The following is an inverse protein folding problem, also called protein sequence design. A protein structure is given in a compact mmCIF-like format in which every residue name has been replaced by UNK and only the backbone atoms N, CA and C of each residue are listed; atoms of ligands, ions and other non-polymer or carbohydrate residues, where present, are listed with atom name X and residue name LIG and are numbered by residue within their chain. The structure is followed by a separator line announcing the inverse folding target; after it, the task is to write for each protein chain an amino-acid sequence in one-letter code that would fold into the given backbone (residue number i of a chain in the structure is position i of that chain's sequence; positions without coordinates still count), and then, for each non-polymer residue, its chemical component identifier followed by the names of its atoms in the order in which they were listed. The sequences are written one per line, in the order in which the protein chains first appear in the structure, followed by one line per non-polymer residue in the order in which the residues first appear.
data_IF_445527545274
#
_entry.id   IF_445527545274
#
_cell.length_a   1.000
_cell.length_b   1.000
_cell.length_c   1.000
_cell.angle_alpha   90.00
_cell.angle_beta   90.00
_cell.angle_gamma   90.00
#
_symmetry.space_group_name_H-M   'P 1'
#
loop_
_entity.id
_entity.type
_entity.pdbx_description
1 polymer ?
#
# COMPACT_ATOMS: atom_id res chain seq x y z
N UNK A 1 -7.72 -6.43 -22.06
CA UNK A 1 -6.32 -6.71 -21.42
C UNK A 1 -5.50 -5.74 -21.68
N UNK A 2 -5.56 -4.78 -23.01
CA UNK A 2 -4.85 -3.02 -23.43
C UNK A 2 -5.43 -2.27 -22.33
N UNK A 3 -6.61 -2.17 -21.69
CA UNK A 3 -6.73 -1.01 -20.78
C UNK A 3 -6.65 -1.87 -19.24
N UNK A 4 -6.38 -2.92 -18.71
CA UNK A 4 -5.80 -3.16 -17.90
C UNK A 4 -4.27 -3.30 -17.43
N UNK A 5 -3.55 -3.44 -18.74
CA UNK A 5 -2.29 -3.13 -18.73
C UNK A 5 -1.58 -1.68 -18.73
N UNK A 6 -2.70 -0.88 -19.19
CA UNK A 6 -2.57 0.47 -18.78
C UNK A 6 -2.58 1.45 -17.47
N UNK A 7 -3.29 0.86 -17.22
CA UNK A 7 -3.36 0.96 -15.23
C UNK A 7 -2.63 -0.14 -14.59
N UNK A 8 -1.88 -1.17 -14.88
CA UNK A 8 -1.02 -2.19 -14.23
C UNK A 8 0.35 -1.50 -13.87
N UNK A 9 0.70 -1.67 -15.34
CA UNK A 9 1.74 -1.00 -15.45
C UNK A 9 2.71 0.09 -14.93
N UNK A 10 1.79 1.34 -14.87
CA UNK A 10 2.35 2.51 -14.11
C UNK A 10 2.42 2.33 -12.35
N UNK A 11 0.60 1.61 -12.52
CA UNK A 11 1.01 1.61 -10.83
C UNK A 11 2.42 0.08 -10.24
N UNK A 12 3.05 -0.39 -11.22
CA UNK A 12 4.24 -1.31 -10.78
C UNK A 12 5.42 -0.16 -11.04
N UNK A 13 5.25 0.82 -12.01
CA UNK A 13 6.25 1.29 -12.13
C UNK A 13 6.23 2.20 -10.83
N UNK A 14 5.82 2.77 -10.42
CA UNK A 14 5.74 3.44 -9.15
C UNK A 14 5.87 2.95 -8.25
N UNK A 15 5.12 2.06 -7.74
CA UNK A 15 5.64 0.92 -6.91
C UNK A 15 7.48 0.44 -6.53
N UNK A 16 7.95 0.54 -7.70
CA UNK A 16 9.24 -0.48 -7.61
C UNK A 16 10.10 1.35 -8.00
N UNK A 17 10.00 2.29 -8.07
CA UNK A 17 10.58 3.18 -7.70
C UNK A 17 10.44 4.21 -6.70
N UNK A 18 9.78 3.53 -5.58
CA UNK A 18 9.54 4.06 -4.54
C UNK A 18 10.15 3.34 -3.59
N UNK A 19 10.07 1.58 -3.83
CA UNK A 19 10.48 0.80 -2.73
C UNK A 19 11.77 0.30 -3.17
N UNK A 20 12.14 0.32 -4.17
CA UNK A 20 13.18 0.06 -5.04
C UNK A 20 13.25 -1.46 -6.05
N UNK A 21 12.34 -2.30 -5.50
CA UNK A 21 11.90 -3.72 -6.18
C UNK A 21 10.20 -3.98 -5.78
N UNK A 22 9.68 -4.97 -6.76
CA UNK A 22 8.34 -5.46 -6.39
C UNK A 22 8.43 -6.28 -5.29
N UNK A 23 9.35 -6.74 -5.24
CA UNK A 23 8.92 -7.84 -3.56
C UNK A 23 9.37 -7.04 -2.92
N UNK A 24 9.89 -6.11 -2.46
CA UNK A 24 10.31 -4.94 -1.17
C UNK A 24 9.03 -4.36 -1.18
N UNK A 25 8.43 -3.67 -2.07
CA UNK A 25 6.66 -3.45 -2.01
C UNK A 25 5.85 -4.42 -1.72
N UNK A 26 5.75 -5.34 -1.93
CA UNK A 26 4.91 -6.53 -1.70
C UNK A 26 5.49 -6.61 0.16
N UNK A 27 6.63 -6.90 0.37
CA UNK A 27 6.60 -6.99 1.74
C UNK A 27 6.17 -5.95 2.55
N UNK A 28 6.65 -4.81 2.11
CA UNK A 28 6.58 -3.63 2.73
C UNK A 28 5.01 -3.35 3.11
N UNK A 29 4.55 -3.70 1.78
CA UNK A 29 3.09 -3.30 1.42
C UNK A 29 2.15 -4.59 2.52
N UNK A 30 2.75 -5.69 2.92
CA UNK A 30 1.93 -6.53 3.93
C UNK A 30 1.68 -6.20 5.18
N UNK A 31 3.19 -5.46 5.79
CA UNK A 31 3.51 -4.94 6.81
C UNK A 31 2.55 -3.85 7.09
N UNK A 32 2.17 -3.17 6.13
CA UNK A 32 1.43 -1.82 5.85
C UNK A 32 0.42 -2.08 6.29
N UNK A 33 -0.38 -3.04 5.54
CA UNK A 33 -1.46 -3.80 5.14
C UNK A 33 -2.20 -4.22 6.78
N UNK A 34 -1.46 -5.18 7.60
CA UNK A 34 -1.15 -5.50 9.01
C UNK A 34 -1.51 -4.41 9.73
N UNK A 35 -0.61 -3.55 9.78
CA UNK A 35 -0.99 -2.31 11.16
C UNK A 35 -2.06 -1.47 10.72
N UNK A 36 -2.73 -1.30 9.38
CA UNK A 36 -4.39 -0.36 9.06
C UNK A 36 -5.24 -1.75 9.62
N UNK A 37 -4.95 -2.64 9.77
CA UNK A 37 -6.44 -3.87 9.69
C UNK A 37 -6.36 -3.50 11.68
N UNK A 38 -5.05 -3.64 11.87
CA UNK A 38 -5.18 -3.58 13.66
C UNK A 38 -5.29 -2.43 14.21
N UNK A 39 -4.75 -1.23 13.76
CA UNK A 39 -5.66 0.04 14.29
C UNK A 39 -7.10 0.38 13.67
N UNK A 40 -7.47 -0.55 12.56
CA UNK A 40 -8.75 -0.18 12.55
C UNK A 40 -9.62 -0.80 13.82
N UNK A 41 -9.33 -1.75 13.97
CA UNK A 41 -10.42 -2.98 15.01
C UNK A 41 -9.91 -1.96 16.59
N UNK A 42 -8.52 -1.65 17.01
CA UNK A 42 -8.27 -0.94 18.35
C UNK A 42 -8.92 0.23 18.14
N UNK A 43 -8.94 1.03 17.33
CA UNK A 43 -9.56 2.81 17.19
C UNK A 43 -11.42 2.62 16.23
N UNK A 44 -11.92 1.27 16.16
CA UNK A 44 -12.97 1.44 15.68
C UNK A 44 -14.05 2.62 16.05
N UNK A 45 -14.33 3.12 16.86
CA UNK A 45 -15.11 4.10 17.59
C UNK A 45 -14.07 5.54 17.88
N UNK A 46 -12.81 5.95 16.92
CA UNK A 46 -12.38 7.03 16.55
C UNK A 46 -12.71 7.97 15.89
N UNK A 47 -13.14 9.23 15.84
CA UNK A 47 -13.72 10.29 15.15
C UNK A 47 -12.38 10.49 13.45
N UNK A 48 -11.56 10.20 13.79
CA UNK A 48 -10.19 10.41 13.06
C UNK A 48 -10.83 8.81 11.74
N UNK A 49 -11.13 7.69 12.84
CA UNK A 49 -11.06 6.68 11.74
C UNK A 49 -12.07 6.46 10.75
N UNK A 50 -13.14 6.84 11.40
CA UNK A 50 -14.50 7.04 11.45
C UNK A 50 -15.01 8.65 9.77
N UNK A 51 -13.68 8.91 10.06
CA UNK A 51 -13.95 10.13 8.41
C UNK A 51 -12.99 9.90 7.58
N UNK A 52 -11.54 9.20 8.13
CA UNK A 52 -11.09 8.18 6.88
C UNK A 52 -12.05 7.37 5.98
N UNK A 53 -12.98 6.66 6.31
CA UNK A 53 -13.69 5.98 5.69
C UNK A 53 -14.91 6.81 5.60
N UNK A 54 -15.26 7.56 5.36
CA UNK A 54 -16.18 8.56 4.61
C UNK A 54 -15.43 9.16 3.31
N UNK A 55 -16.45 8.13 2.07
CA UNK A 55 -16.17 8.93 0.62
C UNK A 55 -14.89 9.87 0.03
N UNK A 56 -14.25 9.97 0.76
CA UNK A 56 -13.13 11.15 0.42
C UNK A 56 -11.76 10.77 0.86
N UNK A 57 -11.45 10.07 -0.51
CA UNK A 57 -10.23 9.13 -0.43
C UNK A 57 -9.06 10.56 -0.65
N UNK A 58 -9.09 12.09 -0.61
CA UNK A 58 -8.29 12.50 -1.57
C UNK A 58 -6.54 12.43 -0.38
N UNK A 59 -5.99 12.72 -1.21
CA UNK A 59 -4.12 12.78 -1.03
C UNK A 59 -4.42 13.64 0.60
N UNK A 60 -5.00 14.38 1.12
CA UNK A 60 -4.92 14.83 1.94
C UNK A 60 -5.21 13.96 3.44
N UNK A 61 -6.28 13.20 3.27
CA UNK A 61 -7.17 12.37 3.82
C UNK A 61 -6.09 10.96 4.42
N UNK A 62 -5.14 10.59 3.28
CA UNK A 62 -4.52 9.40 2.88
C UNK A 62 -3.43 9.57 3.34
N UNK A 63 -2.64 11.25 3.73
CA UNK A 63 -1.68 11.75 4.17
C UNK A 63 -2.04 11.66 5.91
N UNK A 64 -2.86 12.38 6.28
CA UNK A 64 -3.33 12.61 7.27
C UNK A 64 -3.70 10.92 8.15
N UNK A 65 -4.18 10.08 7.15
CA UNK A 65 -4.10 8.83 7.83
C UNK A 65 -2.86 8.01 8.20
N UNK A 66 -2.51 8.03 7.30
CA UNK A 66 -0.78 7.93 6.80
C UNK A 66 0.27 8.25 8.37
N UNK A 67 -0.62 9.41 8.96
CA UNK A 67 0.29 9.82 9.82
C UNK A 67 0.07 9.57 10.56
N UNK A 68 -1.22 9.41 10.84
CA UNK A 68 -1.96 8.60 12.20
C UNK A 68 -1.57 7.51 12.69
N UNK A 69 -1.05 6.75 11.25
CA UNK A 69 -1.05 5.30 11.48
C UNK A 69 1.03 5.43 12.66
N UNK A 70 1.49 5.84 11.32
CA UNK A 70 2.58 6.55 11.78
C UNK A 70 3.57 6.93 13.39
N UNK A 71 2.36 7.74 13.48
CA UNK A 71 2.72 8.41 14.62
C UNK A 71 1.80 7.89 15.82
N UNK A 72 0.69 6.81 15.61
CA UNK A 72 0.64 6.13 16.74
C UNK A 72 1.86 5.91 17.45
N UNK A 73 2.08 6.23 18.61
CA UNK A 73 3.15 6.06 19.62
C UNK A 73 2.74 4.37 20.22
N UNK A 74 1.58 3.31 20.02
CA UNK A 74 1.03 2.06 20.57
C UNK A 74 1.88 1.42 19.64
N UNK A 75 2.40 0.62 20.15
CA UNK A 75 2.74 -0.82 20.25
C UNK A 75 1.74 -1.22 19.24
N UNK A 76 1.94 -1.10 18.30
CA UNK A 76 1.41 -2.26 17.19
C UNK A 76 1.86 -3.31 16.72
N UNK A 77 1.24 -4.10 17.01
CA UNK A 77 2.09 -5.59 17.31
C UNK A 77 2.39 -5.66 15.99
N UNK A 78 3.91 -6.33 15.50
CA UNK A 78 5.05 -6.20 14.21
C UNK A 78 3.94 -7.91 13.94
N UNK A 79 4.86 -7.93 12.13
CA UNK A 79 4.42 -8.79 11.67
C UNK A 79 6.15 -9.90 11.73
N UNK A 80 5.88 -11.09 12.28
CA UNK A 80 7.46 -11.18 11.81
C UNK A 80 7.79 -11.90 10.38
N UNK A 81 9.16 -12.64 10.11
CA UNK A 81 9.24 -12.93 8.63
C UNK A 81 8.54 -14.55 8.28
N UNK A 82 8.73 -15.21 8.86
CA UNK A 82 7.77 -16.14 8.49
C UNK A 82 6.43 -16.16 8.27
N UNK A 83 5.13 -15.50 8.86
CA UNK A 83 4.01 -15.14 8.60
C UNK A 83 4.20 -13.93 7.18
N UNK A 84 5.04 -13.50 6.94
CA UNK A 84 4.92 -12.61 5.71
C UNK A 84 5.46 -13.32 4.75
N UNK A 85 6.42 -14.07 4.61
CA UNK A 85 6.70 -15.30 3.61
C UNK A 85 5.23 -15.97 3.37
N UNK A 86 4.43 -16.69 4.17
CA UNK A 86 3.41 -17.44 4.52
C UNK A 86 2.19 -16.51 3.81
N UNK A 87 2.14 -15.20 4.15
CA UNK A 87 1.05 -14.51 3.57
C UNK A 87 0.95 -14.29 1.71
N UNK A 88 2.77 -13.64 1.90
CA UNK A 88 3.03 -13.42 -0.06
C UNK A 88 3.47 -14.51 -0.88
N UNK A 89 3.61 -15.55 0.00
CA UNK A 89 4.31 -16.83 -1.05
C UNK A 89 5.79 -16.46 -1.36
N UNK A 90 6.42 -15.40 -1.12
CA UNK A 90 7.64 -15.13 -1.11
C UNK A 90 8.49 -15.83 -0.03
N UNK A 91 9.38 -16.84 -0.68
CA UNK A 91 10.39 -17.05 0.36
C UNK A 91 11.32 -16.89 1.56
N UNK A 92 11.24 -17.10 2.61
CA UNK A 92 11.73 -16.74 3.68
C UNK A 92 12.68 -16.26 3.64
N UNK A 93 13.82 -16.86 3.29
CA UNK A 93 15.30 -16.06 2.79
C UNK A 93 14.75 -14.85 2.31
N UNK A 94 13.99 -14.67 1.27
CA UNK A 94 14.53 -13.27 0.17
C UNK A 94 12.90 -12.20 0.95
N UNK A 95 12.62 -12.88 1.91
CA UNK A 95 11.74 -11.97 2.86
C UNK A 95 12.40 -11.21 3.64
N UNK A 96 13.33 -11.99 4.33
CA UNK A 96 14.64 -11.51 5.50
C UNK A 96 15.71 -10.95 4.93
N UNK A 97 15.89 -10.85 3.78
CA UNK A 97 16.84 -9.68 2.60
C UNK A 97 16.15 -8.57 2.65
N UNK A 98 14.61 -9.17 2.46
CA UNK A 98 14.32 -7.63 1.87
C UNK A 98 13.95 -6.65 2.96
N UNK A 99 13.38 -7.54 4.26
CA UNK A 99 13.61 -6.87 5.47
C UNK A 99 14.76 -6.05 5.99
N UNK A 100 15.48 -6.72 6.02
CA UNK A 100 17.16 -6.23 5.94
C UNK A 100 17.75 -4.64 5.21
N UNK A 101 16.96 -5.10 4.38
CA UNK A 101 17.01 -3.43 3.14
C UNK A 101 16.26 -2.55 3.65
N UNK A 102 15.32 -3.05 3.82
CA UNK A 102 14.28 -1.60 4.17
C UNK A 102 14.30 -1.35 5.64
N UNK A 103 15.08 -1.78 6.75
CA UNK A 103 15.23 -1.61 8.07
C UNK A 103 16.66 -0.86 7.82
N UNK A 104 17.65 -1.21 6.88
CA UNK A 104 18.85 -0.89 6.69
C UNK A 104 18.05 1.34 6.32
N UNK A 105 17.44 1.60 5.48
CA UNK A 105 16.52 2.56 4.75
C UNK A 105 15.56 3.00 5.56
N UNK A 106 15.39 2.51 7.28
CA UNK A 106 14.56 3.02 7.77
C UNK A 106 12.81 3.11 7.54
N UNK A 107 12.92 2.32 6.49
CA UNK A 107 11.03 2.34 5.60
C UNK A 107 10.33 1.08 6.60
N UNK A 108 11.36 0.69 7.17
CA UNK A 108 10.79 -0.51 8.29
C UNK A 108 11.53 -0.68 9.79
N UNK A 109 10.71 -1.03 10.80
CA UNK A 109 11.46 -0.70 12.24
C UNK A 109 11.30 -2.05 12.92
N UNK A 110 12.40 -2.99 13.59
CA UNK A 110 12.62 -4.28 13.81
C UNK A 110 12.41 -4.31 15.69
N UNK A 111 11.40 -4.43 16.03
CA UNK A 111 11.65 -4.14 17.69
C UNK A 111 12.49 -5.73 18.50
N UNK A 112 12.32 -5.35 19.47
CA UNK A 112 12.82 -6.68 20.42
C UNK A 112 12.94 -7.90 20.14
N UNK A 113 11.21 -8.32 19.80
CA UNK A 113 10.75 -9.46 19.53
C UNK A 113 11.12 -9.99 18.84
N UNK A 114 11.87 -9.26 17.84
CA UNK A 114 12.09 -9.41 16.14
C UNK A 114 10.86 -9.64 15.08
N UNK A 115 9.90 -8.70 15.65
CA UNK A 115 8.55 -7.89 14.68
C UNK A 115 9.02 -7.01 14.05
N UNK A 116 8.60 -6.91 12.81
CA UNK A 116 8.67 -5.99 11.99
C UNK A 116 7.40 -4.78 11.65
N UNK A 117 7.76 -3.55 12.09
CA UNK A 117 6.01 -2.66 11.82
C UNK A 117 7.06 -1.24 10.69
N UNK A 118 5.99 -0.59 10.50
CA UNK A 118 6.68 0.84 9.61
C UNK A 118 7.25 1.22 10.27
N UNK A 119 8.64 1.79 9.71
CA UNK A 119 9.47 2.70 10.25
C UNK A 119 9.46 4.23 9.63
N UNK A 120 10.52 5.07 10.24
CA UNK A 120 10.18 6.26 10.51
C UNK A 120 10.31 6.93 9.58
N UNK A 121 11.13 6.46 8.63
CA UNK A 121 11.32 6.75 7.26
C UNK A 121 10.11 6.85 6.28
N UNK A 122 9.06 6.48 6.66
CA UNK A 122 7.76 6.10 6.00
C UNK A 122 7.27 7.67 6.08
N UNK A 123 7.26 8.41 7.49
CA UNK A 123 6.93 9.40 7.80
C UNK A 123 7.64 10.86 6.76
N UNK A 124 8.41 10.71 6.52
CA UNK A 124 9.54 11.65 5.92
C UNK A 124 8.93 11.74 3.94
N UNK A 125 8.55 10.43 3.86
CA UNK A 125 8.10 10.31 2.49
C UNK A 125 6.45 9.80 2.30
N UNK A 126 6.09 10.97 3.47
CA UNK A 126 4.13 11.30 3.40
C UNK A 126 4.17 11.37 2.18
N UNK A 127 4.09 12.42 1.78
CA UNK A 127 4.38 13.56 0.71
C UNK A 127 3.94 12.62 -0.40
N UNK A 128 5.46 12.16 -0.87
CA UNK A 128 4.96 11.42 -2.13
C UNK A 128 4.88 9.90 -2.18
N UNK A 129 4.44 9.21 -1.06
CA UNK A 129 3.68 7.91 -0.82
C UNK A 129 2.20 8.62 -1.64
N UNK A 130 1.83 9.75 -0.96
CA UNK A 130 0.29 10.73 -1.27
C UNK A 130 0.10 10.70 -2.67
N UNK A 131 0.94 11.60 -3.28
CA UNK A 131 0.71 11.68 -4.54
C UNK A 131 0.56 10.02 -5.08
N UNK A 132 2.04 9.00 -5.45
CA UNK A 132 2.29 7.65 -5.50
C UNK A 132 0.31 7.41 -5.46
N UNK A 133 -0.09 7.36 -4.15
CA UNK A 133 -1.52 6.79 -3.82
C UNK A 133 -2.49 7.73 -5.15
N UNK A 134 -2.51 9.08 -4.53
CA UNK A 134 -3.86 9.84 -5.70
C UNK A 134 -3.23 9.95 -6.85
N UNK A 135 -2.22 9.29 -7.16
CA UNK A 135 -2.08 9.08 -8.94
C UNK A 135 -2.55 7.47 -9.44
N UNK A 136 -2.67 6.91 -8.51
CA UNK A 136 -2.69 5.33 -8.79
C UNK A 136 -4.54 5.28 -8.35
N UNK A 137 -5.24 5.73 -7.48
CA UNK A 137 -6.82 6.09 -7.89
C UNK A 137 -6.98 6.34 -9.16
N UNK A 138 -6.63 7.81 -9.72
CA UNK A 138 -6.91 8.58 -10.81
C UNK A 138 -6.94 7.72 -12.30
N UNK A 139 -5.68 6.46 -12.20
CA UNK A 139 -5.42 5.42 -13.11
C UNK A 139 -6.21 4.26 -12.70
N UNK A 140 -6.65 3.98 -11.38
CA UNK A 140 -7.68 2.82 -10.71
C UNK A 140 -9.18 3.52 -11.59
N UNK A 141 -9.61 4.72 -11.48
CA UNK A 141 -10.67 5.34 -11.68
C UNK A 141 -11.02 5.38 -13.49
N UNK A 142 -9.92 5.46 -14.25
CA UNK A 142 -10.12 5.96 -15.57
C UNK A 142 -10.22 4.21 -16.22
N UNK A 143 -9.63 3.22 -15.41
CA UNK A 143 -9.97 1.56 -15.85
C UNK A 143 -11.05 1.27 -15.72
N UNK A 144 -11.61 1.58 -14.22
CA UNK A 144 -12.86 1.01 -13.65
C UNK A 144 -14.06 1.35 -15.29
N UNK A 145 -13.87 3.21 -15.58
CA UNK A 145 -14.83 3.69 -16.18
C UNK A 145 -14.59 3.49 -17.88
N UNK A 146 -13.49 3.20 -17.86
CA UNK A 146 -13.41 2.54 -19.71
C UNK A 146 -14.00 0.98 -19.48
N UNK A 147 -13.69 0.42 -18.37
CA UNK A 147 -14.25 -1.04 -18.38
C UNK A 147 -15.72 -1.15 -18.54
N UNK A 148 -16.71 0.21 -17.78
CA UNK A 148 -18.06 0.02 -17.76
C UNK A 148 -18.40 0.38 -18.95
N UNK A 149 -17.78 1.51 -19.98
CA UNK A 149 -18.08 2.01 -21.04
C UNK A 149 -18.16 0.65 -22.09
N UNK A 150 -17.03 0.09 -21.82
CA UNK A 150 -16.89 -1.46 -23.09
C UNK A 150 -17.96 -2.46 -23.08
N UNK A 151 -18.47 -1.99 -21.44
CA UNK A 151 -19.89 -3.42 -20.72
C UNK A 151 -21.02 -3.21 -21.36
N UNK A 152 -20.78 -1.35 -21.23
CA UNK A 152 -22.09 -0.95 -22.17
C UNK A 152 -22.88 -1.16 -23.56
N UNK A 153 -21.38 -1.19 -24.25
CA UNK A 153 -21.16 -0.77 -25.73
C UNK A 153 -20.28 -1.90 -26.15
N UNK A 154 -21.07 -2.85 -26.04
CA UNK A 154 -20.74 -3.86 -26.95
C UNK A 154 -19.82 -4.11 -28.37
N UNK A 155 -20.52 -3.01 -29.27
CA UNK A 155 -20.14 -2.71 -30.34
C UNK A 155 -19.22 -1.98 -30.97
N UNK A 156 -18.47 -0.73 -29.31
CA UNK A 156 -17.12 -0.86 -29.73
C UNK A 156 -15.79 -1.37 -29.38
N UNK A 157 -16.01 -2.87 -29.38
CA UNK A 157 -15.43 -4.05 -29.31
C UNK A 157 -15.19 -4.74 -30.94
N UNK A 158 -15.81 -4.48 -31.70
CA UNK A 158 -15.79 -4.92 -33.42
C UNK A 158 -14.65 -3.62 -34.15
N UNK A 159 -14.36 -2.62 -33.62
CA UNK A 159 -13.40 -1.68 -33.89
C UNK A 159 -12.22 -1.68 -33.53
N UNK A 160 -11.87 -2.81 -32.54
CA UNK A 160 -10.57 -2.65 -31.77
C UNK A 160 -9.65 -3.99 -32.03
N UNK A 161 -9.87 -4.63 -33.81
CA UNK A 161 -9.75 -5.53 -34.35
C UNK A 161 -8.52 -5.23 -34.78
#
# INVERSE_FOLDING_TARGET
WRFFFRFKIPFLIRQRKFHGDLESFIVAGTIFANNIVRLKEKYKNNPITKKTYSNDLGEENFVEWAKFIILSKESILGMNASSISEITGIPRATVIRKLRISEKTGMIHRDKEQLYTIGKTYKSKLKDLGKIFSENQIDLCKFISTFFELYRNPNINKNLK
#
